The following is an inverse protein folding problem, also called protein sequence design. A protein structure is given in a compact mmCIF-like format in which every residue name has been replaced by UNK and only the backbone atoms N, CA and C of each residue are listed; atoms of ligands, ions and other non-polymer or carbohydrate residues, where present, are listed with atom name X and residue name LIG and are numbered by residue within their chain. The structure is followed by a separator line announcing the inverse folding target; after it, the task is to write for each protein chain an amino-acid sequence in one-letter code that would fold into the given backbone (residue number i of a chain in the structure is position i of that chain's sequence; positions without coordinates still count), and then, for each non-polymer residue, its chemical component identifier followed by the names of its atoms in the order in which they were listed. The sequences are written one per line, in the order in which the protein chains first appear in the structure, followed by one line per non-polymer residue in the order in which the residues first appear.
data_IF_024452494356
#
_entry.id   IF_024452494356
#
_cell.length_a   1.000
_cell.length_b   1.000
_cell.length_c   1.000
_cell.angle_alpha   90.00
_cell.angle_beta   90.00
_cell.angle_gamma   90.00
#
_symmetry.space_group_name_H-M   'P 1'
#
loop_
_entity.id
_entity.type
_entity.pdbx_description
1 polymer ?
#
# COMPACT_ATOMS: atom_id res chain seq x y z
N UNK A 1 1.94 14.15 76.04
CA UNK A 1 2.02 14.72 74.71
C UNK A 1 1.35 13.49 74.08
N UNK A 2 0.53 14.04 73.09
CA UNK A 2 -0.07 12.56 72.47
C UNK A 2 0.41 12.11 71.30
N UNK A 3 0.78 11.12 71.61
CA UNK A 3 1.53 10.19 70.39
C UNK A 3 0.43 10.25 69.43
N UNK A 4 0.37 11.21 68.11
CA UNK A 4 -0.40 11.14 66.93
C UNK A 4 -0.08 9.33 66.04
N UNK A 5 -0.66 8.55 66.28
CA UNK A 5 -1.01 6.99 65.89
C UNK A 5 -1.13 7.16 64.36
N UNK A 6 -0.31 6.96 63.65
CA UNK A 6 -0.65 7.24 61.97
C UNK A 6 -1.68 5.88 61.60
N UNK A 7 -2.80 6.24 60.76
CA UNK A 7 -3.23 5.56 60.32
C UNK A 7 -3.05 4.00 59.40
N UNK A 8 -3.61 3.50 59.24
CA UNK A 8 -2.67 1.97 58.14
C UNK A 8 -2.00 2.41 57.11
N UNK A 9 -3.55 3.75 56.59
CA UNK A 9 -3.10 4.20 55.08
C UNK A 9 -2.14 5.28 54.74
N UNK A 10 -1.60 5.98 55.78
CA UNK A 10 -0.85 6.80 56.44
C UNK A 10 0.78 5.96 56.32
N UNK A 11 0.73 4.65 57.40
CA UNK A 11 1.80 4.00 57.12
C UNK A 11 2.18 3.19 55.98
N UNK A 12 1.02 2.71 55.33
CA UNK A 12 1.30 2.27 53.92
C UNK A 12 1.89 3.46 52.67
N UNK A 13 1.38 4.62 53.11
CA UNK A 13 2.09 5.53 51.57
C UNK A 13 3.23 6.26 52.59
N UNK A 14 3.61 6.19 53.60
CA UNK A 14 4.91 6.57 53.95
C UNK A 14 6.47 5.66 53.95
N UNK A 15 5.70 4.18 54.02
CA UNK A 15 6.37 3.04 53.60
C UNK A 15 6.87 2.97 52.09
N UNK A 16 5.65 3.46 50.77
CA UNK A 16 5.81 3.53 49.63
C UNK A 16 6.76 4.75 49.36
N UNK A 17 6.71 5.62 50.01
CA UNK A 17 7.20 6.25 50.20
C UNK A 17 9.12 6.51 50.66
N UNK A 18 9.01 5.76 51.40
CA UNK A 18 10.36 5.36 51.65
C UNK A 18 11.36 4.74 51.12
N UNK A 19 10.52 3.19 50.47
CA UNK A 19 11.24 2.74 49.61
C UNK A 19 11.49 3.39 47.62
N UNK A 20 10.61 4.04 47.52
CA UNK A 20 10.80 5.23 46.45
C UNK A 20 12.00 6.06 46.61
N UNK A 21 12.18 6.68 47.81
CA UNK A 21 13.34 7.56 47.95
C UNK A 21 14.49 6.56 48.34
N UNK A 22 14.48 5.21 48.93
CA UNK A 22 15.90 4.32 48.80
C UNK A 22 15.79 3.84 47.57
N UNK A 23 15.32 3.34 46.50
CA UNK A 23 15.37 3.29 44.71
C UNK A 23 15.77 4.35 44.04
N UNK A 24 15.46 5.85 44.49
CA UNK A 24 16.11 6.43 43.74
C UNK A 24 17.63 7.01 44.33
N UNK A 25 17.30 6.94 45.95
CA UNK A 25 18.91 7.46 45.89
C UNK A 25 20.01 6.69 46.13
N UNK A 26 19.59 5.14 46.08
CA UNK A 26 20.34 4.09 45.50
C UNK A 26 20.97 4.23 43.95
N UNK A 27 20.05 4.38 43.22
CA UNK A 27 19.87 4.14 41.56
C UNK A 27 19.44 5.63 41.06
N UNK A 28 19.73 7.03 41.45
CA UNK A 28 19.49 7.93 41.06
C UNK A 28 20.03 8.56 39.38
N UNK A 29 21.09 8.17 40.15
CA UNK A 29 21.93 8.44 38.66
C UNK A 29 21.61 7.17 37.11
N UNK A 30 21.71 6.16 37.90
CA UNK A 30 21.07 5.08 36.41
C UNK A 30 20.04 5.32 36.24
N UNK A 31 18.89 6.18 36.91
CA UNK A 31 17.02 6.74 36.17
C UNK A 31 17.54 7.63 35.38
N UNK A 32 18.18 9.02 36.07
CA UNK A 32 18.51 9.88 34.96
C UNK A 32 19.37 9.56 33.96
N UNK A 33 20.49 8.86 34.11
CA UNK A 33 21.20 8.55 32.82
C UNK A 33 19.85 7.54 31.88
N UNK A 34 19.71 7.15 32.45
CA UNK A 34 18.22 6.16 31.71
C UNK A 34 17.07 7.15 31.20
N UNK A 35 17.14 8.24 31.68
CA UNK A 35 15.86 9.25 31.07
C UNK A 35 16.17 9.97 30.34
N UNK A 36 17.73 10.56 30.29
CA UNK A 36 18.22 11.02 28.74
C UNK A 36 18.71 10.34 28.08
N UNK A 37 19.06 8.86 27.87
CA UNK A 37 19.04 8.40 26.81
C UNK A 37 17.64 8.02 25.93
N UNK A 38 16.84 7.72 26.75
CA UNK A 38 15.40 7.91 26.31
C UNK A 38 15.07 9.31 25.22
N UNK A 39 15.20 10.66 25.77
CA UNK A 39 14.92 11.77 25.74
C UNK A 39 16.15 12.15 24.49
N UNK A 40 17.16 11.39 24.32
CA UNK A 40 18.38 11.81 22.89
C UNK A 40 17.40 10.63 22.28
N UNK A 41 16.67 10.05 22.42
CA UNK A 41 16.44 8.80 21.49
C UNK A 41 14.82 9.22 20.76
N UNK A 42 15.05 9.92 21.59
CA UNK A 42 13.44 10.79 21.22
C UNK A 42 13.80 12.26 20.24
N UNK A 43 14.23 12.73 20.43
CA UNK A 43 14.76 13.90 20.07
C UNK A 43 16.27 13.08 18.55
N UNK A 44 16.40 12.47 18.29
CA UNK A 44 17.07 11.93 17.16
C UNK A 44 16.01 11.25 16.33
N UNK A 45 15.08 10.58 16.81
CA UNK A 45 14.02 9.66 15.96
C UNK A 45 12.96 11.35 15.85
N UNK A 46 13.22 12.52 16.12
CA UNK A 46 11.99 13.52 15.92
C UNK A 46 12.76 14.26 15.12
N UNK A 47 13.93 14.93 15.13
CA UNK A 47 15.29 15.49 14.52
C UNK A 47 15.34 14.18 12.75
N UNK A 48 15.02 13.14 13.19
CA UNK A 48 15.32 12.27 11.50
C UNK A 48 14.05 12.50 10.26
N UNK A 49 12.78 12.27 11.65
CA UNK A 49 11.99 12.54 11.07
C UNK A 49 11.20 14.01 10.66
N UNK A 50 11.70 15.11 11.06
CA UNK A 50 11.60 16.83 10.66
C UNK A 50 12.39 16.73 9.31
N UNK A 51 13.86 16.20 9.63
CA UNK A 51 14.76 17.20 8.88
C UNK A 51 15.21 16.39 7.54
N UNK A 52 14.60 14.94 7.42
CA UNK A 52 15.54 14.03 6.58
C UNK A 52 13.89 13.57 6.25
N UNK A 53 13.28 12.76 6.57
CA UNK A 53 11.81 11.90 5.95
C UNK A 53 10.76 12.75 5.49
N UNK A 54 10.33 13.69 6.53
CA UNK A 54 9.37 14.77 5.58
C UNK A 54 10.07 15.70 4.39
N UNK A 55 10.98 15.80 4.40
CA UNK A 55 11.08 17.06 3.16
C UNK A 55 11.16 15.48 1.69
N UNK A 56 11.86 14.38 2.27
CA UNK A 56 11.84 13.19 1.26
C UNK A 56 10.64 12.78 0.69
N UNK A 57 9.14 12.67 1.57
CA UNK A 57 8.36 12.45 1.20
C UNK A 57 7.27 13.40 0.43
N UNK A 58 7.66 14.73 0.81
CA UNK A 58 7.43 15.82 -0.15
C UNK A 58 7.83 16.04 -1.39
N UNK A 59 9.10 16.07 -1.39
CA UNK A 59 10.15 15.79 -3.06
C UNK A 59 9.28 14.43 -3.73
N UNK A 60 9.22 13.28 -3.50
CA UNK A 60 8.70 12.10 -3.91
C UNK A 60 7.36 12.29 -4.13
N UNK A 61 6.63 13.34 -3.54
CA UNK A 61 4.77 13.34 -3.78
C UNK A 61 5.01 14.02 -5.74
N UNK A 62 5.88 15.44 -5.11
CA UNK A 62 6.09 16.34 -6.26
C UNK A 62 6.35 15.64 -7.62
N UNK A 63 7.60 14.82 -7.55
CA UNK A 63 7.90 14.49 -9.05
C UNK A 63 6.93 13.19 -8.98
N UNK A 64 5.61 12.22 -8.55
CA UNK A 64 4.92 11.45 -8.27
C UNK A 64 3.84 12.46 -9.08
N UNK A 65 3.31 13.47 -8.58
CA UNK A 65 2.44 14.30 -9.53
C UNK A 65 3.05 14.39 -10.68
N UNK A 66 4.11 14.88 -10.90
CA UNK A 66 4.17 15.65 -12.21
C UNK A 66 4.35 14.07 -13.16
N UNK A 67 4.60 13.11 -12.84
CA UNK A 67 4.97 11.90 -13.73
C UNK A 67 3.13 11.43 -13.95
N UNK A 68 2.13 11.45 -13.05
CA UNK A 68 1.43 10.93 -12.99
C UNK A 68 0.16 12.02 -13.89
N UNK A 69 0.60 12.99 -13.60
CA UNK A 69 0.03 14.64 -14.98
C UNK A 69 -0.10 14.16 -16.36
N UNK A 70 1.59 13.23 -16.78
CA UNK A 70 1.68 12.98 -17.89
C UNK A 70 0.76 11.52 -18.47
N UNK A 71 1.04 10.73 -17.37
CA UNK A 71 0.03 9.57 -17.89
C UNK A 71 -1.31 9.72 -18.18
N UNK A 72 -1.80 10.69 -17.35
CA UNK A 72 -3.46 10.80 -17.46
C UNK A 72 -3.80 11.98 -18.55
N UNK A 73 -3.00 12.29 -19.20
CA UNK A 73 -2.93 13.14 -20.45
C UNK A 73 -3.91 12.20 -21.65
N UNK A 74 -4.53 12.55 -22.40
CA UNK A 74 -5.51 12.25 -23.39
C UNK A 74 -4.67 11.38 -24.31
N UNK A 75 -3.47 11.71 -25.02
CA UNK A 75 -2.56 11.11 -25.84
C UNK A 75 -1.72 11.18 -24.49
N UNK A 76 -1.31 9.96 -23.37
CA UNK A 76 -0.14 9.94 -23.04
C UNK A 76 0.78 9.07 -23.37
N UNK A 77 2.74 9.50 -23.91
CA UNK A 77 3.41 8.89 -23.81
C UNK A 77 3.36 8.14 -23.01
N UNK A 78 3.42 6.79 -23.19
CA UNK A 78 3.55 5.79 -22.01
C UNK A 78 5.31 6.05 -21.20
N UNK A 79 5.93 5.76 -22.77
CA UNK A 79 7.66 5.55 -22.07
C UNK A 79 7.99 6.94 -21.82
N UNK A 80 7.51 8.32 -21.99
CA UNK A 80 7.60 9.70 -21.00
C UNK A 80 7.45 9.64 -19.61
N UNK A 81 5.80 8.79 -19.28
CA UNK A 81 5.91 8.45 -17.73
C UNK A 81 6.24 7.71 -17.30
N UNK A 82 6.87 6.93 -18.00
CA UNK A 82 7.75 5.41 -17.37
C UNK A 82 9.07 6.13 -16.59
N UNK A 83 9.75 6.82 -18.33
CA UNK A 83 10.77 6.94 -18.05
C UNK A 83 11.45 8.59 -17.50
N UNK A 84 10.63 9.41 -17.91
CA UNK A 84 10.79 10.66 -17.90
C UNK A 84 11.78 11.25 -18.75
N UNK A 85 11.89 12.67 -18.59
CA UNK A 85 13.29 13.48 -19.62
C UNK A 85 13.84 14.08 -18.62
N UNK A 86 14.53 15.13 -19.15
CA UNK A 86 15.49 16.08 -18.74
C UNK A 86 14.72 16.71 -18.12
N UNK A 87 13.64 17.35 -17.83
CA UNK A 87 12.90 18.19 -17.08
C UNK A 87 11.71 17.97 -16.37
N UNK A 88 11.17 16.32 -17.25
CA UNK A 88 10.03 15.89 -15.97
C UNK A 88 10.47 14.91 -15.45
N UNK A 89 10.07 14.19 -14.28
CA UNK A 89 10.24 13.11 -13.66
C UNK A 89 9.50 11.75 -14.45
N UNK A 90 10.16 10.50 -14.18
CA UNK A 90 9.23 9.50 -14.54
C UNK A 90 9.01 8.37 -13.60
N UNK A 91 7.84 7.60 -13.90
CA UNK A 91 7.79 6.60 -12.49
C UNK A 91 8.75 5.72 -12.15
N UNK A 92 9.58 5.23 -13.25
CA UNK A 92 10.64 4.74 -12.53
C UNK A 92 11.81 5.55 -11.68
N UNK A 93 12.01 6.97 -12.09
CA UNK A 93 13.10 7.58 -11.31
C UNK A 93 12.51 7.57 -9.57
N UNK A 94 11.14 7.71 -9.96
CA UNK A 94 10.46 8.27 -8.71
C UNK A 94 10.79 7.07 -7.64
N UNK A 95 10.27 5.70 -8.27
CA UNK A 95 10.24 4.12 -7.69
C UNK A 95 11.71 3.80 -7.21
N UNK A 96 12.75 4.46 -7.84
CA UNK A 96 14.11 4.09 -7.56
C UNK A 96 14.41 4.73 -6.20
N UNK A 97 14.07 6.48 -6.24
CA UNK A 97 14.85 7.13 -5.42
C UNK A 97 14.01 7.21 -4.36
N UNK A 98 12.84 7.13 -4.73
CA UNK A 98 11.73 6.87 -3.48
C UNK A 98 10.85 5.89 -3.16
N UNK A 99 11.58 4.83 -3.31
CA UNK A 99 10.86 3.67 -3.00
C UNK A 99 10.16 3.35 -2.01
N UNK A 100 11.03 3.77 -0.75
CA UNK A 100 10.93 3.76 0.40
C UNK A 100 9.54 4.55 0.95
N UNK A 101 8.96 5.31 0.50
CA UNK A 101 7.96 6.97 0.46
C UNK A 101 6.52 6.06 0.06
N UNK A 102 5.40 6.53 0.50
CA UNK A 102 4.58 5.50 0.29
C UNK A 102 4.36 6.62 -1.37
N UNK A 103 4.61 7.65 -1.85
CA UNK A 103 4.92 8.35 -2.58
C UNK A 103 5.63 6.88 -4.43
N UNK A 104 6.85 7.05 -3.57
CA UNK A 104 7.43 5.76 -4.33
C UNK A 104 6.92 4.66 -4.54
N UNK A 105 6.33 4.05 -3.58
CA UNK A 105 5.60 2.85 -3.74
C UNK A 105 4.65 2.47 -4.72
N UNK A 106 3.69 4.25 -4.82
CA UNK A 106 2.84 4.16 -5.51
C UNK A 106 3.27 4.54 -6.87
N UNK A 107 4.26 5.04 -6.90
CA UNK A 107 5.18 4.49 -8.23
C UNK A 107 5.87 3.36 -8.92
N UNK A 108 5.99 2.17 -8.02
CA UNK A 108 6.39 0.98 -8.64
C UNK A 108 4.96 0.57 -9.11
N UNK A 109 3.66 0.42 -8.82
CA UNK A 109 2.70 0.54 -9.25
C UNK A 109 2.48 1.01 -10.65
N UNK A 110 2.87 2.20 -10.95
CA UNK A 110 2.04 2.98 -12.09
C UNK A 110 3.11 2.51 -13.12
N UNK A 111 4.38 2.86 -12.45
CA UNK A 111 5.91 1.57 -13.68
C UNK A 111 5.59 0.32 -14.05
N UNK A 112 4.70 -0.24 -13.05
CA UNK A 112 4.24 -1.77 -13.43
C UNK A 112 3.13 -1.71 -14.71
N UNK A 113 2.11 -0.84 -14.66
CA UNK A 113 1.34 -0.50 -15.75
C UNK A 113 1.90 0.30 -16.97
N UNK A 114 2.60 0.71 -16.83
CA UNK A 114 3.38 1.32 -17.83
C UNK A 114 3.97 0.59 -18.48
N UNK A 115 4.87 -0.28 -17.98
CA UNK A 115 5.54 -1.23 -18.57
C UNK A 115 4.63 -2.44 -19.26
N UNK A 116 3.88 -2.58 -18.85
CA UNK A 116 3.02 -3.66 -19.47
C UNK A 116 2.42 -3.07 -20.30
N UNK A 117 1.96 -1.89 -20.58
CA UNK A 117 1.04 -1.18 -22.03
C UNK A 117 2.46 -1.37 -23.05
N UNK A 118 3.46 -1.05 -22.39
CA UNK A 118 4.66 -0.83 -23.64
C UNK A 118 5.46 -2.34 -24.16
N UNK A 119 5.08 -3.82 -23.58
CA UNK A 119 5.03 -4.82 -23.51
C UNK A 119 6.47 -5.12 -23.06
N UNK A 120 6.72 -4.29 -21.90
CA UNK A 120 7.92 -4.57 -21.25
C UNK A 120 7.62 -5.58 -19.70
N UNK A 121 7.64 -6.52 -19.86
CA UNK A 121 6.63 -8.01 -18.84
C UNK A 121 7.97 -7.97 -17.82
N UNK A 122 9.05 -8.26 -18.03
CA UNK A 122 9.87 -8.45 -17.22
C UNK A 122 10.52 -7.14 -16.40
N UNK A 123 10.14 -5.99 -16.94
CA UNK A 123 10.52 -4.71 -16.01
C UNK A 123 9.35 -4.87 -15.16
N UNK A 124 7.73 -4.96 -15.92
CA UNK A 124 6.40 -4.38 -14.75
C UNK A 124 6.51 -5.42 -13.98
N UNK A 125 7.14 -7.15 -14.14
CA UNK A 125 7.27 -7.99 -12.82
C UNK A 125 8.16 -7.37 -12.06
N UNK A 126 9.09 -6.73 -12.49
CA UNK A 126 10.29 -6.09 -11.53
C UNK A 126 10.11 -4.91 -10.30
N UNK A 127 9.18 -3.78 -10.97
CA UNK A 127 8.64 -3.09 -10.25
C UNK A 127 7.36 -3.57 -9.52
N UNK A 128 6.68 -4.44 -10.01
CA UNK A 128 5.35 -4.94 -9.22
C UNK A 128 6.13 -5.97 -7.88
N UNK A 129 6.96 -6.15 -8.53
CA UNK A 129 8.13 -6.98 -6.68
C UNK A 129 8.45 -6.08 -5.65
N UNK A 130 8.60 -5.08 -6.12
CA UNK A 130 8.91 -3.86 -4.88
C UNK A 130 7.36 -3.40 -4.69
N UNK A 131 6.71 -3.42 -4.82
CA UNK A 131 5.38 -2.61 -4.45
C UNK A 131 5.13 -3.45 -2.85
N UNK A 132 4.50 -2.56 -2.33
CA UNK A 132 3.99 -3.08 -0.79
C UNK A 132 2.72 -2.75 -0.60
N UNK A 133 2.10 -3.01 0.06
CA UNK A 133 0.25 -3.56 0.10
C UNK A 133 0.08 -2.20 1.07
N UNK A 134 -0.65 -1.30 0.84
CA UNK A 134 -1.06 -0.16 1.33
C UNK A 134 -2.58 -0.36 2.67
N UNK A 135 -1.80 0.02 3.55
CA UNK A 135 -3.00 -0.15 4.67
C UNK A 135 -4.34 0.66 4.66
N UNK A 136 -5.44 0.15 5.08
CA UNK A 136 -6.68 1.22 4.69
C UNK A 136 -7.54 1.41 3.71
N UNK A 137 -8.63 2.22 3.39
CA UNK A 137 -9.28 2.94 1.88
C UNK A 137 -8.71 3.78 1.87
N UNK A 138 -8.13 4.04 0.31
CA UNK A 138 -8.14 3.68 -0.51
C UNK A 138 -7.51 2.74 -0.85
N UNK A 139 -6.83 2.39 0.13
CA UNK A 139 -5.19 1.81 -0.18
C UNK A 139 -5.38 0.36 -0.27
N UNK A 140 -6.78 -0.91 -0.14
CA UNK A 140 -7.14 -1.73 -0.48
C UNK A 140 -7.57 -1.86 -2.10
N UNK A 141 -7.81 -0.83 -2.16
CA UNK A 141 -8.47 -0.61 -4.07
C UNK A 141 -6.92 -0.63 -4.69
N UNK A 142 -6.19 0.14 -4.45
CA UNK A 142 -4.15 0.04 -4.82
C UNK A 142 -4.32 -1.33 -4.32
N UNK A 143 -4.16 -2.38 -3.68
CA UNK A 143 -3.49 -3.31 -3.58
C UNK A 143 -4.62 -4.43 -4.46
N UNK A 144 -5.83 -4.22 -4.84
CA UNK A 144 -7.00 -4.95 -5.65
C UNK A 144 -6.12 -4.34 -6.97
N UNK A 145 -5.63 -3.03 -7.25
CA UNK A 145 -4.64 -2.90 -8.91
C UNK A 145 -3.53 -3.52 -8.53
N UNK A 146 -2.72 -3.75 -7.66
CA UNK A 146 -1.24 -4.65 -7.59
C UNK A 146 -1.62 -6.15 -8.43
N UNK A 147 -2.90 -6.90 -7.54
CA UNK A 147 -3.23 -8.14 -7.47
C UNK A 147 -3.20 -8.11 -9.18
N UNK A 148 -4.07 -7.27 -9.71
CA UNK A 148 -4.75 -7.55 -11.05
C UNK A 148 -3.70 -7.24 -11.96
N UNK A 149 -2.70 -6.34 -12.05
CA UNK A 149 -1.68 -6.52 -12.53
C UNK A 149 -0.97 -7.75 -12.62
N UNK A 150 -0.78 -8.44 -11.95
CA UNK A 150 -0.06 -9.88 -11.47
C UNK A 150 -0.68 -10.96 -12.99
N UNK A 151 -2.46 -10.17 -12.60
CA UNK A 151 -2.84 -11.43 -13.74
C UNK A 151 -2.55 -10.59 -15.36
N UNK A 152 -2.39 -9.31 -15.30
CA UNK A 152 -1.85 -8.98 -16.84
C UNK A 152 -0.81 -9.68 -17.48
N UNK A 153 0.57 -9.61 -16.31
CA UNK A 153 1.51 -9.86 -16.59
C UNK A 153 1.24 -11.44 -16.92
N UNK A 154 0.26 -12.08 -16.55
CA UNK A 154 0.22 -13.71 -16.78
C UNK A 154 -0.69 -13.94 -18.05
N UNK A 155 -1.18 -12.78 -18.45
CA UNK A 155 -2.03 -12.53 -19.18
C UNK A 155 -1.03 -12.27 -20.62
N UNK A 156 0.24 -11.26 -20.57
CA UNK A 156 1.09 -11.55 -21.54
C UNK A 156 1.98 -11.98 -22.01
N UNK A 157 1.87 -13.14 -20.74
CA UNK A 157 3.22 -14.39 -21.08
C UNK A 157 2.13 -15.55 -21.38
N UNK A 158 0.87 -15.13 -21.67
CA UNK A 158 -0.35 -16.35 -22.66
C UNK A 158 -0.56 -17.90 -21.03
N UNK A 159 -0.12 -17.07 -19.78
CA UNK A 159 -0.94 -18.34 -19.09
C UNK A 159 -2.23 -17.52 -18.71
N UNK A 160 -3.42 -18.32 -19.11
CA UNK A 160 -4.42 -18.17 -18.69
C UNK A 160 -5.10 -18.57 -17.37
N UNK A 161 -4.15 -19.27 -17.28
CA UNK A 161 -4.88 -19.94 -15.74
C UNK A 161 -4.12 -19.16 -14.43
N UNK A 162 -2.89 -18.60 -14.72
CA UNK A 162 -2.42 -18.20 -13.35
C UNK A 162 -3.66 -16.65 -13.69
N UNK A 163 -3.23 -16.37 -15.20
CA UNK A 163 -4.42 -14.99 -15.06
C UNK A 163 -5.64 -15.21 -14.32
N UNK A 164 -6.31 -16.07 -14.77
CA UNK A 164 -7.69 -15.93 -14.39
C UNK A 164 -7.73 -16.34 -12.36
N UNK A 165 -6.82 -17.03 -12.14
CA UNK A 165 -6.29 -17.19 -10.52
C UNK A 165 -6.25 -15.43 -10.21
N UNK A 166 -5.04 -15.16 -10.59
CA UNK A 166 -4.72 -13.52 -10.11
C UNK A 166 -6.09 -12.55 -10.43
N UNK A 167 -6.82 -12.48 -10.94
CA UNK A 167 -7.93 -11.95 -11.34
C UNK A 167 -9.08 -12.03 -10.38
N UNK A 168 -9.47 -13.61 -9.63
CA UNK A 168 -10.22 -13.68 -8.92
C UNK A 168 -9.82 -13.43 -7.86
N UNK A 169 -8.53 -13.37 -7.72
CA UNK A 169 -7.78 -12.91 -6.45
C UNK A 169 -7.81 -11.58 -5.96
N UNK A 170 -7.65 -10.96 -6.87
CA UNK A 170 -8.03 -9.27 -6.94
C UNK A 170 -9.36 -8.67 -7.21
N UNK A 171 -10.32 -9.46 -7.78
CA UNK A 171 -11.83 -8.91 -7.20
C UNK A 171 -12.09 -9.22 -5.99
N UNK A 172 -11.18 -10.33 -4.78
CA UNK A 172 -11.49 -10.62 -3.73
C UNK A 172 -10.93 -9.50 -2.68
N UNK A 173 -9.68 -8.49 -3.28
CA UNK A 173 -9.06 -7.70 -2.16
C UNK A 173 -9.88 -6.39 -1.84
N UNK A 174 -10.56 -6.05 -2.79
CA UNK A 174 -11.49 -4.43 -2.16
C UNK A 174 -12.54 -5.19 -2.95
N UNK A 175 -14.00 -5.01 -1.64
CA UNK A 175 -15.28 -4.95 -2.43
C UNK A 175 -15.77 -3.54 -2.87
N UNK A 176 -15.92 -3.31 -4.02
CA UNK A 176 -16.13 -1.69 -4.67
C UNK A 176 -16.92 -1.69 -6.24
N UNK A 177 -17.33 -1.10 -6.73
CA UNK A 177 -18.23 -0.42 -7.90
C UNK A 177 -17.17 -0.44 -8.98
N UNK A 178 -15.89 -0.86 -9.27
CA UNK A 178 -14.66 -0.40 -9.34
C UNK A 178 -14.31 -1.84 -10.25
N UNK A 179 -13.19 -1.94 -8.91
CA UNK A 179 -12.13 -3.17 -9.03
C UNK A 179 -12.65 -4.40 -9.03
N UNK A 180 -13.21 -4.58 -8.22
CA UNK A 180 -13.64 -5.95 -7.97
C UNK A 180 -14.89 -6.91 -9.34
N UNK A 181 -15.87 -5.49 -10.00
CA UNK A 181 -16.08 -6.13 -10.92
C UNK A 181 -15.69 -6.15 -12.38
N UNK A 182 -14.55 -5.02 -12.53
CA UNK A 182 -13.27 -5.18 -13.42
C UNK A 182 -12.74 -6.33 -13.81
N UNK A 183 -12.10 -6.68 -12.45
CA UNK A 183 -11.45 -8.15 -12.60
C UNK A 183 -11.97 -9.26 -12.45
N UNK A 184 -13.53 -9.26 -12.13
CA UNK A 184 -14.22 -10.78 -12.38
C UNK A 184 -14.02 -10.63 -13.83
N UNK A 185 -14.35 -9.40 -14.55
CA UNK A 185 -14.90 -9.41 -16.07
C UNK A 185 -13.97 -10.26 -16.85
N UNK A 186 -12.32 -9.87 -16.45
CA UNK A 186 -10.64 -9.86 -16.95
C UNK A 186 -10.76 -11.79 -16.50
N UNK A 187 -11.11 -12.13 -15.16
CA UNK A 187 -11.56 -13.53 -15.19
C UNK A 187 -12.36 -14.45 -15.89
N UNK A 188 -13.23 -13.73 -16.17
CA UNK A 188 -14.31 -14.72 -16.93
C UNK A 188 -13.15 -14.42 -18.09
N UNK A 189 -12.64 -13.80 -18.77
CA UNK A 189 -12.20 -13.69 -20.10
C UNK A 189 -11.18 -14.63 -20.49
N UNK A 190 -9.89 -14.87 -19.35
CA UNK A 190 -9.46 -15.54 -19.33
C UNK A 190 -9.60 -17.27 -18.96
N UNK A 191 -11.16 -17.13 -18.28
CA UNK A 191 -11.20 -18.67 -18.07
C UNK A 191 -12.12 -19.02 -19.51
N UNK A 192 -12.54 -18.09 -20.32
CA UNK A 192 -13.03 -18.43 -21.58
C UNK A 192 -11.70 -18.87 -22.56
N UNK A 193 -11.16 -18.02 -22.61
CA UNK A 193 -9.70 -18.39 -23.10
C UNK A 193 -9.15 -19.59 -22.89
N UNK A 194 -9.39 -20.61 -21.53
CA UNK A 194 -9.15 -21.72 -20.97
C UNK A 194 -10.14 -22.64 -21.97
N UNK A 195 -11.56 -22.47 -22.13
CA UNK A 195 -12.61 -22.97 -22.22
C UNK A 195 -13.28 -23.61 -21.35
N UNK A 196 -13.07 -23.13 -19.96
CA UNK A 196 -13.75 -22.83 -18.66
C UNK A 196 -15.38 -21.77 -18.59
N UNK A 197 -16.44 -22.69 -19.43
CA UNK A 197 -17.37 -21.62 -19.40
C UNK A 197 -18.17 -21.99 -18.23
N UNK A 198 -18.56 -22.53 -17.74
CA UNK A 198 -18.56 -22.82 -15.87
C UNK A 198 -18.08 -21.52 -15.23
N UNK A 199 -16.86 -21.53 -15.38
CA UNK A 199 -16.01 -20.79 -14.37
C UNK A 199 -16.12 -19.17 -14.93
N UNK A 200 -15.96 -19.08 -16.10
CA UNK A 200 -16.27 -17.82 -16.64
C UNK A 200 -17.90 -17.24 -16.78
N UNK A 201 -18.90 -18.23 -16.82
CA UNK A 201 -20.36 -17.54 -16.40
C UNK A 201 -20.27 -17.64 -14.80
N UNK A 202 -19.91 -17.74 -14.13
CA UNK A 202 -20.05 -17.35 -12.37
C UNK A 202 -19.09 -16.47 -12.32
N UNK A 203 -18.35 -16.23 -12.73
CA UNK A 203 -17.77 -14.59 -12.48
C UNK A 203 -18.80 -13.77 -13.09
N UNK A 204 -19.61 -13.75 -14.26
CA UNK A 204 -20.51 -12.78 -14.82
C UNK A 204 -21.20 -12.85 -14.14
N UNK A 205 -21.79 -13.95 -13.49
CA UNK A 205 -23.26 -14.34 -13.04
C UNK A 205 -22.89 -13.18 -11.25
N UNK A 206 -21.31 -13.00 -10.74
CA UNK A 206 -21.28 -12.44 -9.66
C UNK A 206 -21.51 -10.99 -10.09
N UNK A 207 -20.94 -10.40 -11.40
CA UNK A 207 -21.22 -9.18 -11.63
C UNK A 207 -22.54 -8.50 -11.72
N UNK A 208 -23.11 -9.70 -12.38
CA UNK A 208 -24.79 -9.21 -12.40
C UNK A 208 -25.39 -9.24 -11.18
N UNK A 209 -25.32 -10.27 -10.31
CA UNK A 209 -25.77 -9.90 -8.87
C UNK A 209 -25.56 -8.95 -7.79
N UNK A 210 -24.33 -8.93 -7.89
CA UNK A 210 -23.60 -7.96 -6.53
C UNK A 210 -23.46 -6.51 -6.98
N UNK A 211 -23.28 -6.72 -8.38
CA UNK A 211 -22.25 -5.40 -8.62
C UNK A 211 -23.36 -4.48 -10.08
N UNK A 212 -24.43 -4.70 -10.25
CA UNK A 212 -25.40 -4.13 -11.06
C UNK A 212 -25.19 -2.99 -11.23
N UNK A 213 -24.68 -1.88 -10.53
CA UNK A 213 -24.83 -0.80 -10.77
C UNK A 213 -23.08 -0.18 -11.26
N UNK A 214 -22.94 -1.07 -11.60
CA UNK A 214 -21.26 -0.83 -11.89
C UNK A 214 -21.24 -0.99 -13.52
N UNK A 215 -20.19 -0.01 -13.82
CA UNK A 215 -20.14 -0.65 -15.13
C UNK A 215 -19.79 -1.43 -16.09
N UNK A 216 -19.62 -2.60 -15.87
CA UNK A 216 -18.86 -4.08 -16.09
C UNK A 216 -20.28 -4.85 -16.22
N UNK A 217 -21.87 -4.50 -15.58
CA UNK A 217 -22.79 -4.78 -15.25
C UNK A 217 -23.18 -5.63 -16.78
N UNK A 218 -23.76 -4.25 -17.29
CA UNK A 218 -24.48 -4.33 -18.73
C UNK A 218 -23.28 -4.78 -19.74
N UNK A 219 -22.10 -5.41 -19.67
CA UNK A 219 -21.07 -6.05 -20.61
C UNK A 219 -21.25 -7.66 -20.06
N UNK A 220 -21.31 -7.69 -19.10
CA UNK A 220 -21.64 -8.98 -18.06
C UNK A 220 -23.24 -10.04 -18.36
N UNK A 221 -23.74 -9.06 -18.51
CA UNK A 221 -25.25 -9.18 -19.28
C UNK A 221 -25.56 -9.62 -20.28
N UNK A 222 -24.38 -9.25 -21.44
CA UNK A 222 -24.45 -9.56 -22.81
C UNK A 222 -23.66 -10.98 -22.84
N UNK A 223 -22.38 -10.77 -22.02
CA UNK A 223 -21.71 -12.13 -22.02
C UNK A 223 -22.03 -13.57 -21.58
N UNK A 224 -23.36 -13.10 -20.66
CA UNK A 224 -23.61 -14.53 -19.94
C UNK A 224 -24.60 -15.20 -20.70
N UNK A 225 -25.09 -14.59 -21.71
CA UNK A 225 -26.06 -15.16 -22.60
C UNK A 225 -25.92 -16.35 -23.54
#
# INVERSE_FOLDING_TARGET
MAKQVMTPQEEALAQAQAQTENFFEKHSKAVVIAMIAIFVLAAAIFGYKKLVSEPRMQAAQEMLYKAQYQFEQQNADLALALNGDENTPGFAQVAEQYGNTPAGNLANLYAAACSIRLGEVEAAESYLAKFKNVKGTPGEIINAMAAGLKGDIAVEKGDNAAAAAAFEAAAKVSDNLYTAPMYLRKAAQAYTALGNEAKAKECLDIIIDKYANSPEAANALKLAK
#
